data_IF_400715294692
#
_entry.id   IF_400715294692
#
_cell.length_a   1.000
_cell.length_b   1.000
_cell.length_c   1.000
_cell.angle_alpha   90.00
_cell.angle_beta   90.00
_cell.angle_gamma   90.00
#
_symmetry.space_group_name_H-M   'P 1'
#
loop_
_entity.id
_entity.type
_entity.pdbx_description
1 polymer ?
#
# COMPACT_ATOMS: atom_id res chain seq x y z
N UNK A 1 6.51 2.53 11.79
CA UNK A 1 5.37 3.03 10.37
C UNK A 1 6.95 3.16 9.33
N UNK A 2 6.92 2.74 8.07
CA UNK A 2 7.40 3.06 6.93
C UNK A 2 6.43 4.39 6.35
N UNK A 3 7.03 4.90 4.96
CA UNK A 3 6.78 5.72 4.20
C UNK A 3 7.32 5.11 2.56
N UNK A 4 5.83 5.48 1.90
CA UNK A 4 6.48 4.80 0.08
C UNK A 4 5.35 5.42 -0.47
N UNK A 5 5.35 4.97 -1.85
CA UNK A 5 4.57 5.54 -2.91
C UNK A 5 3.42 4.56 -3.27
N UNK A 6 2.47 4.96 -3.61
CA UNK A 6 1.76 3.78 -4.56
C UNK A 6 2.37 3.69 -6.04
N UNK A 7 2.64 2.84 -6.15
CA UNK A 7 3.03 2.64 -7.56
C UNK A 7 1.93 1.94 -8.29
N UNK A 8 1.16 1.33 -8.31
CA UNK A 8 0.08 1.01 -8.58
C UNK A 8 -1.42 0.57 -8.22
N UNK A 9 -2.07 0.86 -8.98
CA UNK A 9 -3.26 0.57 -8.58
C UNK A 9 -4.24 -0.10 -9.71
N UNK A 10 -4.64 -1.44 -8.41
CA UNK A 10 -5.54 -2.74 -9.65
C UNK A 10 -7.43 -2.25 -9.41
N UNK A 11 -7.80 -2.55 -10.58
CA UNK A 11 -9.39 -3.13 -10.19
C UNK A 11 -9.67 -3.88 -9.33
N UNK A 12 -9.16 -4.62 -8.82
CA UNK A 12 -8.97 -6.13 -8.21
C UNK A 12 -8.97 -5.78 -6.68
N UNK A 13 -9.03 -4.41 -6.31
CA UNK A 13 -8.89 -4.00 -4.78
C UNK A 13 -7.40 -4.44 -3.93
N UNK A 14 -6.68 -4.16 -5.17
CA UNK A 14 -5.25 -4.03 -4.11
C UNK A 14 -4.10 -3.51 -5.08
N UNK A 15 -2.88 -2.94 -4.34
CA UNK A 15 -1.97 -2.62 -4.75
C UNK A 15 -0.57 -2.64 -4.60
N UNK A 16 0.19 -1.51 -5.15
CA UNK A 16 1.59 -2.13 -4.72
C UNK A 16 2.51 -0.84 -4.45
N UNK A 17 3.11 -0.39 -3.10
CA UNK A 17 3.83 0.35 -3.01
C UNK A 17 5.30 0.46 -3.13
N UNK A 18 5.87 0.97 -3.53
CA UNK A 18 7.54 1.81 -3.88
C UNK A 18 7.65 1.69 -2.52
N UNK A 19 8.61 1.12 -1.94
CA UNK A 19 9.79 1.33 -0.58
C UNK A 19 10.44 1.97 -0.85
N UNK A 20 10.94 2.60 -1.83
CA UNK A 20 12.46 2.51 -2.40
C UNK A 20 13.67 1.19 -2.55
N UNK A 21 13.37 0.11 -1.89
CA UNK A 21 13.93 -0.87 -1.89
C UNK A 21 13.95 -1.56 -3.58
N UNK A 22 14.52 -2.86 -3.27
CA UNK A 22 14.52 -3.70 -4.63
C UNK A 22 13.31 -4.53 -4.89
N UNK A 23 12.53 -4.00 -4.06
CA UNK A 23 10.92 -5.13 -3.88
C UNK A 23 9.97 -4.14 -3.70
N UNK A 24 8.93 -4.24 -4.71
CA UNK A 24 7.65 -3.50 -4.10
C UNK A 24 6.53 -4.36 -3.24
N UNK A 25 5.75 -3.58 -2.35
CA UNK A 25 5.02 -3.85 -1.30
C UNK A 25 3.96 -4.47 -1.55
N UNK A 26 2.93 -5.66 -1.33
CA UNK A 26 1.54 -5.83 -1.70
C UNK A 26 0.44 -4.93 -0.54
N UNK A 27 -0.29 -4.43 -1.13
CA UNK A 27 -1.50 -4.18 -0.02
C UNK A 27 -2.53 -4.27 -0.72
N UNK A 28 -3.84 -4.87 0.50
CA UNK A 28 -4.88 -5.02 0.08
C UNK A 28 -6.21 -4.02 0.20
N UNK A 29 -7.10 -3.76 -0.37
CA UNK A 29 -8.19 -2.08 0.06
C UNK A 29 -8.69 -2.43 1.75
N UNK A 30 -8.67 -3.38 1.86
CA UNK A 30 -9.09 -3.86 3.30
C UNK A 30 -8.17 -3.37 4.66
N UNK A 31 -6.79 -2.93 3.91
CA UNK A 31 -5.70 -2.77 4.68
C UNK A 31 -5.72 -1.02 4.43
N UNK A 32 -6.48 0.11 4.20
CA UNK A 32 -6.45 1.02 3.62
C UNK A 32 -7.08 1.66 4.69
N UNK A 33 -6.38 2.39 5.83
CA UNK A 33 -7.10 3.42 6.52
C UNK A 33 -7.08 4.75 6.74
N UNK A 34 -8.13 5.49 7.42
CA UNK A 34 -8.48 6.98 6.99
C UNK A 34 -8.73 7.60 5.45
N UNK A 35 -8.97 6.72 4.55
CA UNK A 35 -9.47 6.73 2.69
C UNK A 35 -10.01 5.96 2.44
N UNK A 36 -10.87 5.84 1.62
CA UNK A 36 -10.74 4.66 0.77
C UNK A 36 -9.94 4.57 -0.41
N UNK A 37 -9.90 3.32 -0.69
CA UNK A 37 -8.98 2.56 -1.93
C UNK A 37 -8.98 3.32 -2.74
N UNK A 38 -10.42 4.06 -3.58
CA UNK A 38 -10.44 4.57 -4.44
C UNK A 38 -10.45 5.80 -4.56
N UNK A 39 -10.11 6.60 -3.40
CA UNK A 39 -9.26 7.60 -3.23
C UNK A 39 -8.11 8.08 -3.35
N UNK A 40 -6.97 7.03 -3.16
CA UNK A 40 -5.81 6.49 -3.38
C UNK A 40 -5.33 7.19 -4.95
N UNK A 41 -3.66 7.45 -5.64
CA UNK A 41 -3.57 7.97 -6.61
C UNK A 41 -2.31 6.79 -6.74
N UNK A 42 -1.98 6.42 -8.28
CA UNK A 42 -0.79 6.09 -8.27
C UNK A 42 0.56 7.24 -8.32
N UNK A 43 1.61 7.38 -7.59
CA UNK A 43 2.95 8.26 -7.58
C UNK A 43 2.06 9.03 -5.92
N UNK A 44 1.27 8.66 -5.19
CA UNK A 44 1.02 9.30 -3.87
C UNK A 44 1.72 8.62 -3.00
N UNK A 45 2.20 9.79 -2.20
CA UNK A 45 2.81 9.13 -0.97
C UNK A 45 1.48 8.65 0.18
N UNK A 46 1.95 7.26 0.98
CA UNK A 46 1.78 7.05 1.69
C UNK A 46 2.43 6.39 3.25
N UNK A 47 1.77 6.26 4.04
CA UNK A 47 2.67 5.57 5.33
C UNK A 47 1.97 4.16 5.77
N UNK A 48 2.63 3.21 6.22
CA UNK A 48 1.81 2.06 6.04
C UNK A 48 2.89 1.29 7.38
N UNK A 49 2.49 -0.22 7.57
CA UNK A 49 2.96 -0.85 8.39
C UNK A 49 3.38 -1.93 8.08
N UNK A 50 4.65 -2.55 8.20
CA UNK A 50 5.26 -3.98 6.97
C UNK A 50 4.22 -4.98 7.81
N UNK A 51 3.62 -5.87 7.39
CA UNK A 51 3.18 -7.06 8.06
C UNK A 51 3.34 -8.20 7.59
N UNK A 52 2.49 -9.27 7.14
CA UNK A 52 2.84 -10.78 6.40
C UNK A 52 1.95 -11.34 6.44
N UNK A 53 0.98 -11.18 5.59
CA UNK A 53 -0.19 -12.24 4.37
C UNK A 53 0.35 -13.48 4.21
N UNK A 54 -1.15 -14.09 4.24
CA UNK A 54 -0.88 -15.30 3.53
C UNK A 54 0.18 -15.71 2.43
N UNK A 55 0.01 -14.70 1.37
CA UNK A 55 1.31 -14.96 0.09
C UNK A 55 3.02 -14.07 0.60
N UNK A 56 3.02 -13.47 1.81
CA UNK A 56 4.19 -13.05 2.13
C UNK A 56 4.04 -11.76 2.36
N UNK A 57 4.93 -11.18 2.38
CA UNK A 57 5.34 -9.73 2.87
C UNK A 57 3.76 -8.64 2.45
N UNK A 58 3.18 -8.15 3.30
CA UNK A 58 2.55 -6.88 2.89
C UNK A 58 2.24 -5.73 3.69
N UNK A 59 1.87 -4.41 3.48
CA UNK A 59 1.74 -3.62 4.07
C UNK A 59 0.15 -3.46 4.66
N UNK A 60 0.16 -3.30 5.78
CA UNK A 60 -0.98 -3.09 6.74
C UNK A 60 -1.21 -1.19 7.19
N UNK A 61 -2.32 -0.78 7.37
CA UNK A 61 -2.82 0.23 8.03
C UNK A 61 -2.13 1.28 7.40
N UNK A 62 -2.49 1.21 6.00
CA UNK A 62 -2.15 2.33 4.76
C UNK A 62 -2.76 3.22 4.92
N UNK A 63 -1.98 4.76 4.95
CA UNK A 63 -2.41 5.80 5.25
C UNK A 63 -1.95 6.89 4.29
N UNK A 64 -2.51 7.62 3.52
CA UNK A 64 -2.57 8.54 2.50
C UNK A 64 -1.19 9.59 3.58
N UNK A 65 -0.16 9.94 3.14
CA UNK A 65 0.50 10.99 3.96
C UNK A 65 0.44 12.33 3.89
#
# INVERSE_FOLDING_TARGET
MAEGTIKRLTDKGFGFIDTGGPKDLFFHCTNVEGASYDELQEGQKVTYTEGRGPKGPCAENVTPA
#
